data_IF_318913627283
#
_entry.id   IF_318913627283
#
_cell.length_a   1.000
_cell.length_b   1.000
_cell.length_c   1.000
_cell.angle_alpha   90.00
_cell.angle_beta   90.00
_cell.angle_gamma   90.00
#
_symmetry.space_group_name_H-M   'P 1'
#
loop_
_entity.id
_entity.type
_entity.pdbx_description
1 polymer ?
#
# COMPACT_ATOMS: atom_id res chain seq x y z
N UNK A 1 5.72 1.63 11.30
CA UNK A 1 4.95 -0.29 11.67
C UNK A 1 3.58 0.01 12.26
N UNK A 2 2.80 -0.43 11.61
CA UNK A 2 1.24 -0.30 12.39
C UNK A 2 0.68 -1.77 12.80
N UNK A 3 -0.20 -1.91 14.09
CA UNK A 3 -0.71 -3.10 13.71
C UNK A 3 -1.85 -2.64 14.82
N UNK A 4 -2.35 -4.14 15.07
CA UNK A 4 -3.39 -3.94 16.73
C UNK A 4 -3.31 -5.40 17.22
N UNK A 5 -3.77 -5.33 17.86
CA UNK A 5 -4.31 -6.55 19.57
C UNK A 5 -5.57 -6.47 19.49
N UNK A 6 -6.13 -7.59 19.49
CA UNK A 6 -7.41 -8.40 20.03
C UNK A 6 -8.02 -8.92 21.15
N UNK A 7 -8.78 -9.30 21.53
CA UNK A 7 -9.23 -10.26 22.88
C UNK A 7 -10.06 -9.52 23.90
N UNK A 8 -9.52 -10.14 24.55
CA UNK A 8 -10.28 -9.68 25.96
C UNK A 8 -8.97 -8.53 26.76
N UNK A 9 -9.86 -8.10 27.91
CA UNK A 9 -8.40 -6.83 28.41
C UNK A 9 -6.80 -7.68 29.17
N UNK A 10 -7.03 -9.11 29.67
CA UNK A 10 -6.13 -9.98 30.07
C UNK A 10 -5.04 -10.40 28.67
N UNK A 11 -5.64 -10.92 27.23
CA UNK A 11 -5.46 -11.37 26.45
C UNK A 11 -4.33 -10.17 25.88
N UNK A 12 -4.74 -8.54 25.57
CA UNK A 12 -4.17 -7.77 24.93
C UNK A 12 -3.09 -7.41 26.21
N UNK A 13 -3.36 -7.42 27.49
CA UNK A 13 -2.60 -7.15 28.63
C UNK A 13 -1.27 -8.21 28.23
N UNK A 14 -1.35 -9.66 28.38
CA UNK A 14 -0.31 -10.02 27.56
C UNK A 14 -0.30 -10.01 26.09
N UNK A 15 -0.22 -10.39 25.64
CA UNK A 15 0.18 -9.45 24.32
C UNK A 15 1.18 -8.53 24.36
N UNK A 16 0.83 -7.34 24.77
CA UNK A 16 1.52 -6.09 25.15
C UNK A 16 2.56 -6.22 25.64
N UNK A 17 2.61 -6.95 26.61
CA UNK A 17 3.97 -7.76 27.43
C UNK A 17 4.87 -8.04 26.50
N UNK A 18 4.56 -9.61 26.13
CA UNK A 18 5.42 -9.99 24.81
C UNK A 18 5.99 -9.24 23.86
N UNK A 19 5.03 -8.20 23.10
CA UNK A 19 5.69 -7.12 22.13
C UNK A 19 6.54 -6.55 22.65
N UNK A 20 6.63 -6.12 24.23
CA UNK A 20 7.52 -5.05 24.58
C UNK A 20 8.60 -5.69 25.08
N UNK A 21 8.83 -7.21 25.33
CA UNK A 21 9.52 -8.01 26.05
C UNK A 21 10.90 -8.31 24.35
N UNK A 22 9.92 -8.76 23.94
CA UNK A 22 10.97 -9.01 22.10
C UNK A 22 11.45 -7.19 21.73
N UNK A 23 10.82 -6.38 21.99
CA UNK A 23 11.26 -5.28 21.08
C UNK A 23 12.24 -4.64 21.93
N UNK A 24 12.61 -5.11 23.44
CA UNK A 24 13.47 -4.48 23.95
C UNK A 24 14.92 -4.20 23.60
N UNK A 25 15.05 -4.66 23.09
CA UNK A 25 16.62 -4.90 22.45
C UNK A 25 16.97 -4.65 21.12
N UNK A 26 15.59 -3.97 20.26
CA UNK A 26 16.14 -3.14 18.84
C UNK A 26 16.00 -1.57 19.10
N UNK A 27 15.79 -1.12 20.43
CA UNK A 27 15.53 0.52 20.40
C UNK A 27 14.47 0.91 20.15
N UNK A 28 13.21 0.21 19.64
CA UNK A 28 12.28 0.17 18.81
C UNK A 28 11.38 0.88 20.54
N UNK A 29 10.43 1.72 20.37
CA UNK A 29 9.55 2.25 21.41
C UNK A 29 8.36 1.94 20.86
N UNK A 30 7.48 0.57 20.93
CA UNK A 30 6.04 0.36 20.98
C UNK A 30 5.27 1.19 21.87
N UNK A 31 4.35 2.05 20.94
CA UNK A 31 3.47 2.96 21.50
C UNK A 31 1.65 2.23 21.51
N UNK A 32 1.54 1.99 22.69
CA UNK A 32 -0.02 1.44 22.47
C UNK A 32 -1.35 2.52 22.87
N UNK A 33 -2.02 2.69 21.81
CA UNK A 33 -3.35 3.57 21.65
C UNK A 33 -4.69 2.99 21.70
N UNK A 34 -5.32 3.40 22.63
CA UNK A 34 -6.99 2.88 22.77
C UNK A 34 -7.87 4.10 22.44
N UNK A 35 -8.87 3.53 22.47
CA UNK A 35 -10.03 4.52 22.22
C UNK A 35 -9.95 5.64 23.82
N UNK A 36 -9.58 5.18 24.84
CA UNK A 36 -10.08 6.00 25.89
C UNK A 36 -8.26 7.41 25.90
N UNK A 37 -7.67 6.55 25.77
CA UNK A 37 -6.20 7.41 25.15
C UNK A 37 -6.37 8.78 24.52
N UNK A 38 -7.06 8.36 23.00
CA UNK A 38 -7.22 9.05 21.86
C UNK A 38 -8.80 9.87 22.51
N UNK A 39 -9.38 9.63 23.47
CA UNK A 39 -10.75 10.56 24.06
C UNK A 39 -9.72 11.85 24.91
N UNK A 40 -9.23 11.43 25.88
CA UNK A 40 -8.31 12.22 26.73
C UNK A 40 -7.37 13.38 25.92
N UNK A 41 -6.73 12.62 25.10
CA UNK A 41 -5.79 13.54 23.53
C UNK A 41 -6.60 14.51 23.41
N UNK A 42 -7.89 14.13 22.60
CA UNK A 42 -9.03 15.07 21.74
C UNK A 42 -9.16 16.25 22.53
N UNK A 43 -9.32 16.29 24.66
CA UNK A 43 -10.31 16.73 25.00
C UNK A 43 -8.89 17.92 25.55
N UNK A 44 -7.91 17.28 26.17
CA UNK A 44 -6.37 18.33 26.09
C UNK A 44 -5.80 18.94 24.77
N UNK A 45 -6.28 18.35 23.51
CA UNK A 45 -6.24 19.17 22.23
C UNK A 45 -7.39 20.24 22.03
N UNK A 46 -8.33 20.25 22.77
CA UNK A 46 -9.51 21.27 23.20
C UNK A 46 -8.92 22.11 23.60
N UNK A 47 -8.50 22.19 24.91
CA UNK A 47 -8.37 23.04 25.73
C UNK A 47 -7.13 23.84 25.22
N UNK A 48 -5.94 23.38 24.49
CA UNK A 48 -5.22 24.18 24.03
C UNK A 48 -5.52 24.77 22.94
N UNK A 49 -6.58 24.92 22.02
CA UNK A 49 -7.00 25.99 21.65
C UNK A 49 -5.94 25.90 19.93
N UNK A 50 -6.39 26.83 19.12
CA UNK A 50 -5.59 27.42 17.75
C UNK A 50 -4.14 27.21 18.17
N UNK A 51 -3.38 27.16 19.56
CA UNK A 51 -1.63 26.74 19.67
C UNK A 51 -1.29 26.44 18.62
N UNK A 52 0.17 26.30 18.11
CA UNK A 52 0.53 25.22 17.38
C UNK A 52 0.97 23.82 18.28
N UNK A 53 0.93 23.94 19.56
CA UNK A 53 0.50 22.43 20.22
C UNK A 53 -0.76 21.72 20.44
N UNK A 54 -1.95 22.80 19.70
CA UNK A 54 -2.98 22.02 19.63
C UNK A 54 -3.35 21.63 18.58
N UNK A 55 -3.05 22.31 17.87
CA UNK A 55 -2.95 22.11 16.32
C UNK A 55 -2.50 20.95 15.98
N UNK A 56 -1.19 20.55 15.89
CA UNK A 56 -0.53 19.41 16.02
C UNK A 56 -0.74 18.52 16.97
N UNK A 57 -1.22 18.41 18.07
CA UNK A 57 -1.81 17.19 18.96
C UNK A 57 -3.44 16.81 18.23
N UNK A 58 -4.08 17.76 18.06
CA UNK A 58 -5.55 17.68 17.03
C UNK A 58 -5.04 16.28 15.92
N UNK A 59 -3.79 17.21 15.18
CA UNK A 59 -3.30 16.35 13.98
C UNK A 59 -3.14 15.21 14.37
N UNK A 60 -2.71 14.85 15.28
CA UNK A 60 -1.80 13.59 16.09
C UNK A 60 -3.67 12.64 16.00
N UNK A 61 -4.12 12.80 16.70
CA UNK A 61 -5.58 12.32 17.69
C UNK A 61 -6.29 12.10 16.27
N UNK A 62 -6.14 12.95 15.11
CA UNK A 62 -6.91 12.59 13.63
C UNK A 62 -6.78 11.19 13.01
N UNK A 63 -5.49 11.34 12.95
CA UNK A 63 -4.84 10.39 12.65
C UNK A 63 -4.82 8.77 13.43
N UNK A 64 -4.74 8.97 14.49
CA UNK A 64 -4.78 8.21 15.48
C UNK A 64 -5.94 7.23 15.31
N UNK A 65 -7.26 8.21 15.18
CA UNK A 65 -8.62 7.58 15.16
C UNK A 65 -8.50 6.92 13.90
N UNK A 66 -8.23 7.51 12.73
CA UNK A 66 -8.84 7.03 11.44
C UNK A 66 -7.72 5.53 11.50
N UNK A 67 -6.41 5.70 12.14
CA UNK A 67 -5.82 3.97 12.37
C UNK A 67 -6.39 3.36 13.13
N UNK A 68 -6.76 3.56 13.69
CA UNK A 68 -7.88 2.77 14.85
C UNK A 68 -9.19 2.05 14.43
N UNK A 69 -9.90 3.00 14.06
CA UNK A 69 -11.18 2.51 13.13
C UNK A 69 -10.95 1.68 11.52
N UNK A 70 -9.69 2.20 11.40
CA UNK A 70 -9.12 1.21 10.35
C UNK A 70 -9.02 -0.38 11.04
N UNK A 71 -8.49 -0.41 11.73
CA UNK A 71 -8.05 -1.72 12.52
C UNK A 71 -9.25 -2.18 12.72
N UNK A 72 -10.59 -1.58 12.76
CA UNK A 72 -12.05 -1.76 13.48
C UNK A 72 -12.57 -1.89 12.73
N UNK A 73 -12.17 -2.50 11.35
CA UNK A 73 -12.95 -2.62 9.80
C UNK A 73 -13.87 -1.17 9.79
N UNK A 74 -13.87 0.09 10.35
CA UNK A 74 -14.64 1.25 9.79
C UNK A 74 -14.20 1.54 9.20
N UNK A 75 -14.66 1.72 7.94
CA UNK A 75 -14.29 2.54 6.70
C UNK A 75 -14.37 4.05 7.05
N UNK A 76 -12.85 4.71 6.84
CA UNK A 76 -12.92 6.09 6.94
C UNK A 76 -11.86 6.81 5.56
N UNK A 77 -12.14 7.51 4.87
CA UNK A 77 -11.62 8.18 3.33
C UNK A 77 -10.42 8.98 4.21
N UNK A 78 -9.83 9.11 5.09
CA UNK A 78 -8.50 10.02 5.37
C UNK A 78 -7.56 9.02 4.68
N UNK A 79 -7.16 7.87 4.09
CA UNK A 79 -6.16 7.48 3.54
C UNK A 79 -5.80 7.55 1.51
N UNK A 80 -7.37 7.91 1.33
CA UNK A 80 -7.39 8.77 0.12
C UNK A 80 -6.55 9.48 -0.20
N UNK A 81 -6.03 10.46 1.02
CA UNK A 81 -5.23 11.60 0.77
C UNK A 81 -3.59 11.10 -0.22
N UNK A 82 -3.15 9.91 0.32
CA UNK A 82 -1.99 9.40 -0.64
C UNK A 82 -2.71 9.28 -2.13
N UNK A 83 -3.69 9.47 -2.25
CA UNK A 83 -4.05 9.52 -3.93
C UNK A 83 -3.63 10.76 -4.67
N UNK A 84 -4.44 11.28 -3.57
CA UNK A 84 -4.38 12.96 -4.24
C UNK A 84 -2.77 13.28 -3.78
N UNK A 85 -1.56 12.94 -3.76
CA UNK A 85 -0.20 13.36 -3.37
C UNK A 85 0.05 14.15 -4.28
N UNK A 86 -0.07 13.66 -5.73
CA UNK A 86 0.89 14.31 -6.64
C UNK A 86 -0.08 15.19 -7.41
N UNK A 87 -1.71 15.79 -7.11
CA UNK A 87 -2.45 16.48 -8.07
C UNK A 87 -2.42 17.61 -7.70
N UNK A 88 -2.05 18.18 -8.92
CA UNK A 88 -2.21 20.42 -8.33
C UNK A 88 -3.42 20.97 -7.77
N UNK A 89 -4.40 20.17 -7.85
CA UNK A 89 -5.73 20.88 -7.45
C UNK A 89 -5.91 20.49 -5.77
N UNK A 90 -4.90 19.52 -5.39
CA UNK A 90 -4.99 19.08 -3.96
C UNK A 90 -6.55 18.78 -3.51
N UNK A 91 -6.54 18.36 -1.99
CA UNK A 91 -7.45 17.39 -1.44
C UNK A 91 -8.83 18.25 -2.23
N UNK A 92 -9.73 17.35 -2.54
CA UNK A 92 -11.43 17.85 -2.94
C UNK A 92 -12.18 18.51 -1.80
N UNK A 93 -12.74 19.72 -2.08
CA UNK A 93 -14.04 20.71 -0.87
C UNK A 93 -14.30 19.35 -0.34
N UNK A 94 -14.38 19.58 1.29
CA UNK A 94 -15.42 18.68 2.25
C UNK A 94 -14.38 17.23 2.03
N UNK A 95 -13.41 17.06 1.85
CA UNK A 95 -12.28 15.77 2.41
C UNK A 95 -12.43 15.39 3.67
N UNK A 96 -12.66 14.57 3.97
CA UNK A 96 -12.46 13.02 2.98
C UNK A 96 -13.87 12.39 2.48
N UNK A 97 -15.32 13.66 2.33
CA UNK A 97 -16.55 13.45 1.96
C UNK A 97 -16.08 13.70 0.28
N UNK A 98 -17.06 12.87 -0.11
CA UNK A 98 -16.98 12.84 -1.73
C UNK A 98 -15.80 12.99 -2.14
N UNK A 99 -14.43 12.15 -1.88
CA UNK A 99 -13.43 12.52 -2.66
C UNK A 99 -13.42 10.86 -3.06
N UNK A 100 -13.33 10.88 -4.90
CA UNK A 100 -13.27 10.22 -5.88
C UNK A 100 -12.16 9.98 -6.46
N UNK A 101 -10.99 9.21 -6.26
CA UNK A 101 -9.74 9.43 -6.90
C UNK A 101 -10.20 9.41 -8.38
N UNK A 102 -10.84 8.52 -8.92
CA UNK A 102 -10.63 8.12 -10.58
C UNK A 102 -11.87 9.18 -11.15
N UNK A 103 -12.60 9.81 -10.57
CA UNK A 103 -13.37 10.91 -11.07
C UNK A 103 -12.33 12.21 -10.93
N UNK A 104 -11.57 12.23 -9.97
CA UNK A 104 -10.99 13.65 -9.52
C UNK A 104 -9.49 13.38 -10.25
N UNK A 105 -9.12 12.17 -11.29
CA UNK A 105 -8.09 12.14 -12.19
C UNK A 105 -6.90 12.00 -11.31
N UNK A 106 -6.93 11.39 -10.29
CA UNK A 106 -5.74 11.46 -9.40
C UNK A 106 -5.11 10.28 -10.38
N UNK A 107 -3.43 9.89 -10.60
CA UNK A 107 -2.48 9.21 -10.98
C UNK A 107 -2.04 8.61 -10.06
N UNK A 108 -1.86 6.77 -10.39
CA UNK A 108 -1.96 6.19 -9.17
C UNK A 108 -1.14 4.51 -10.03
N UNK A 109 0.08 4.16 -9.85
CA UNK A 109 0.42 2.78 -10.05
C UNK A 109 0.97 2.19 -9.07
N UNK A 110 0.79 0.61 -9.20
CA UNK A 110 0.93 -0.11 -7.89
C UNK A 110 2.18 -1.34 -8.35
N UNK A 111 3.23 -1.21 -7.87
CA UNK A 111 4.16 -2.86 -8.05
C UNK A 111 3.75 -3.30 -6.46
N UNK A 112 3.53 -4.58 -6.64
CA UNK A 112 2.85 -5.58 -5.60
C UNK A 112 3.24 -6.52 -5.78
N UNK A 113 4.63 -6.55 -5.11
CA UNK A 113 5.64 -7.84 -5.05
C UNK A 113 5.48 -8.70 -3.60
N UNK A 114 5.52 -10.12 -3.68
CA UNK A 114 5.54 -10.80 -2.35
C UNK A 114 6.47 -11.26 -1.93
N UNK A 115 6.87 -11.17 -0.72
CA UNK A 115 8.32 -11.24 0.04
C UNK A 115 8.20 -12.05 0.99
N UNK A 116 9.56 -12.57 1.78
CA UNK A 116 9.43 -13.73 2.84
C UNK A 116 9.27 -13.13 3.84
N UNK A 117 8.70 -12.80 5.27
CA UNK A 117 8.73 -12.11 6.44
C UNK A 117 10.27 -12.25 6.70
N UNK A 118 11.11 -11.81 6.41
CA UNK A 118 12.36 -11.61 6.29
C UNK A 118 12.55 -10.06 6.47
N UNK A 119 13.72 -9.20 6.80
CA UNK A 119 13.73 -8.00 6.99
C UNK A 119 15.12 -7.63 5.92
N UNK A 120 16.12 -8.56 5.29
CA UNK A 120 16.79 -8.78 4.45
C UNK A 120 15.81 -8.30 3.33
N UNK A 121 15.08 -9.10 3.01
CA UNK A 121 14.48 -8.97 1.79
C UNK A 121 13.55 -7.81 1.46
N UNK A 122 13.01 -7.42 2.42
CA UNK A 122 11.88 -6.20 2.64
C UNK A 122 13.53 -4.87 2.43
N UNK A 123 14.96 -5.20 2.68
CA UNK A 123 15.75 -3.85 2.58
C UNK A 123 15.95 -4.00 0.80
N UNK A 124 16.30 -5.70 0.51
CA UNK A 124 16.67 -5.72 -0.48
C UNK A 124 15.68 -5.09 -2.33
N UNK A 125 14.07 -5.14 -1.51
CA UNK A 125 13.04 -4.76 -2.15
C UNK A 125 13.74 -3.26 -2.07
N UNK A 126 13.42 -2.62 -1.16
CA UNK A 126 13.45 -1.40 -1.05
C UNK A 126 15.30 -0.60 -1.53
N UNK A 127 16.11 -1.14 -1.69
CA UNK A 127 17.41 -0.69 -2.23
C UNK A 127 17.00 -1.08 -4.12
N UNK A 128 15.92 -2.39 -4.61
CA UNK A 128 15.89 -2.06 -5.64
C UNK A 128 14.94 -0.89 -6.31
N UNK A 129 13.83 -0.24 -5.36
CA UNK A 129 13.02 0.49 -5.84
C UNK A 129 13.42 1.58 -5.93
N UNK A 130 14.41 2.48 -4.86
CA UNK A 130 14.73 3.92 -4.07
C UNK A 130 15.56 4.34 -5.75
N UNK A 131 16.64 3.85 -6.17
CA UNK A 131 16.92 4.23 -7.24
C UNK A 131 16.28 4.15 -8.52
N UNK A 132 15.43 3.83 -8.89
CA UNK A 132 14.24 4.05 -9.99
C UNK A 132 12.94 4.99 -9.64
N UNK A 133 12.85 4.94 -8.69
CA UNK A 133 12.03 6.06 -8.08
C UNK A 133 12.57 7.25 -8.06
N UNK A 134 14.18 7.50 -7.53
CA UNK A 134 15.14 8.89 -7.88
C UNK A 134 15.03 9.31 -9.56
N UNK A 135 15.38 8.01 -10.10
CA UNK A 135 15.98 8.30 -11.43
C UNK A 135 14.43 9.37 -12.17
N UNK A 136 13.41 8.49 -11.75
CA UNK A 136 11.92 9.21 -12.32
C UNK A 136 11.62 10.66 -11.93
N UNK A 137 12.09 10.83 -10.68
CA UNK A 137 11.88 12.14 -10.08
C UNK A 137 10.40 11.69 -9.30
N UNK A 138 9.77 10.83 -8.43
CA UNK A 138 8.78 10.22 -7.89
C UNK A 138 9.66 9.55 -6.62
N UNK A 139 8.82 10.39 -5.39
CA UNK A 139 8.57 9.88 -4.19
C UNK A 139 8.27 8.28 -4.12
N UNK A 140 8.98 7.77 -3.36
CA UNK A 140 9.27 6.01 -2.90
C UNK A 140 7.76 6.24 -1.64
N UNK A 141 6.76 5.72 -2.38
CA UNK A 141 5.74 5.27 -1.28
C UNK A 141 5.79 3.79 -1.43
N UNK A 142 6.31 2.97 -0.02
CA UNK A 142 6.60 1.70 -0.21
C UNK A 142 5.39 1.17 1.04
N UNK A 143 4.80 0.72 1.23
CA UNK A 143 3.35 -0.08 2.37
C UNK A 143 3.98 -1.80 2.30
N UNK A 144 4.56 -2.20 3.16
CA UNK A 144 4.88 -3.67 3.43
C UNK A 144 3.94 -3.99 4.84
N UNK A 145 2.74 -5.56 4.24
CA UNK A 145 1.89 -5.68 5.11
C UNK A 145 1.92 -7.01 5.72
N UNK A 146 2.00 -7.91 6.36
CA UNK A 146 2.17 -8.95 6.75
C UNK A 146 0.68 -9.60 5.93
N UNK A 147 1.22 -10.71 5.15
CA UNK A 147 -0.15 -11.57 4.50
C UNK A 147 -0.65 -12.49 5.58
N UNK A 148 0.67 -13.16 6.46
CA UNK A 148 0.82 -13.97 7.37
C UNK A 148 1.91 -14.42 7.85
N UNK A 149 2.50 -15.49 8.81
CA UNK A 149 3.71 -15.21 9.82
C UNK A 149 4.60 -15.23 8.70
N UNK A 150 4.64 -16.23 7.68
CA UNK A 150 6.07 -16.21 6.70
C UNK A 150 6.17 -15.33 5.62
N UNK A 151 4.95 -14.32 4.85
CA UNK A 151 4.97 -13.59 3.75
C UNK A 151 4.60 -12.29 3.96
N UNK A 152 5.47 -10.73 3.98
CA UNK A 152 4.65 -9.33 3.36
C UNK A 152 4.41 -9.75 1.82
N UNK A 153 3.17 -8.94 1.69
CA UNK A 153 2.52 -7.96 0.93
C UNK A 153 3.20 -6.45 0.61
N UNK A 154 4.13 -6.59 -0.36
CA UNK A 154 4.49 -5.12 -0.47
C UNK A 154 3.32 -4.09 -1.78
N UNK A 155 3.06 -3.19 -1.12
CA UNK A 155 2.45 -1.75 -2.30
C UNK A 155 3.28 -0.69 -1.97
N UNK A 156 4.14 -0.92 -3.69
CA UNK A 156 4.94 -0.05 -3.65
C UNK A 156 3.73 0.94 -4.74
N UNK A 157 3.81 2.31 -4.41
CA UNK A 157 2.89 3.30 -5.33
C UNK A 157 3.72 4.33 -5.78
N UNK A 158 3.16 4.54 -7.16
CA UNK A 158 4.01 5.66 -7.96
C UNK A 158 2.87 6.41 -8.09
N UNK A 159 2.64 7.68 -7.55
CA UNK A 159 1.75 8.66 -7.35
C UNK A 159 2.06 10.07 -8.53
N UNK A 160 1.33 10.09 -9.09
CA UNK A 160 1.43 11.15 -10.37
C UNK A 160 0.51 11.95 -10.69
N UNK A 161 0.87 13.63 -11.01
CA UNK A 161 -0.26 13.79 -11.80
C UNK A 161 -0.29 13.54 -13.28
N UNK A 162 -1.91 13.24 -13.11
CA UNK A 162 -2.12 12.63 -14.56
C UNK A 162 -3.05 14.00 -15.37
N UNK A 163 -2.95 15.08 -15.10
CA UNK A 163 -2.93 15.99 -16.30
C UNK A 163 -1.73 16.39 -16.61
N UNK A 164 -0.83 16.14 -16.09
CA UNK A 164 0.44 16.06 -16.78
C UNK A 164 1.36 15.28 -18.13
N UNK A 165 1.05 15.37 -19.08
CA UNK A 165 1.71 13.97 -19.93
C UNK A 165 2.92 13.67 -19.30
N UNK A 166 4.07 14.78 -19.54
CA UNK A 166 5.18 14.63 -19.49
C UNK A 166 5.46 13.54 -18.18
N UNK A 167 4.50 13.88 -16.93
CA UNK A 167 4.67 13.11 -15.94
C UNK A 167 3.99 12.17 -15.66
N UNK A 168 2.75 11.77 -16.59
CA UNK A 168 2.63 10.49 -16.87
C UNK A 168 3.22 9.36 -17.72
N UNK A 169 3.92 9.82 -18.87
CA UNK A 169 5.17 9.22 -19.35
C UNK A 169 5.93 9.03 -18.11
N UNK A 170 6.37 9.81 -17.50
CA UNK A 170 7.23 8.91 -16.71
C UNK A 170 7.06 8.21 -15.50
N UNK A 171 5.58 8.31 -15.10
CA UNK A 171 5.33 7.43 -14.40
C UNK A 171 5.29 6.06 -14.97
N UNK A 172 4.92 5.64 -15.83
CA UNK A 172 4.73 4.39 -16.89
C UNK A 172 5.92 3.53 -16.76
N UNK A 173 7.38 4.53 -17.46
CA UNK A 173 8.53 3.97 -17.39
C UNK A 173 9.08 3.39 -16.05
N UNK A 174 8.93 4.75 -14.99
CA UNK A 174 9.41 4.26 -13.31
C UNK A 174 8.12 3.14 -13.16
N UNK A 175 7.44 2.76 -13.54
CA UNK A 175 6.76 1.61 -13.20
C UNK A 175 7.20 0.49 -13.89
N UNK A 176 7.39 0.37 -15.09
CA UNK A 176 8.03 -0.74 -15.83
C UNK A 176 9.03 -1.42 -15.61
N UNK A 177 10.30 0.09 -15.43
CA UNK A 177 11.40 -0.58 -14.63
C UNK A 177 11.41 -1.12 -13.32
N UNK A 178 10.65 -0.74 -12.67
CA UNK A 178 10.10 -1.39 -11.32
C UNK A 178 10.01 -2.67 -11.51
N UNK A 179 8.87 -2.63 -12.30
CA UNK A 179 8.06 -4.17 -12.39
C UNK A 179 9.39 -5.25 -12.91
N UNK A 180 9.75 -4.95 -13.47
CA UNK A 180 10.32 -5.81 -14.44
C UNK A 180 11.52 -6.37 -13.69
N UNK A 181 12.32 -4.67 -12.48
CA UNK A 181 13.43 -4.99 -11.54
C UNK A 181 12.79 -5.92 -10.42
N UNK A 182 11.73 -5.82 -10.24
CA UNK A 182 11.22 -7.23 -9.02
C UNK A 182 11.11 -8.09 -9.55
N UNK A 183 10.54 -8.31 -10.68
CA UNK A 183 10.40 -9.51 -11.42
C UNK A 183 11.41 -10.42 -11.54
N UNK A 184 12.33 -9.91 -12.25
CA UNK A 184 13.98 -10.58 -12.32
C UNK A 184 14.73 -11.09 -11.17
N UNK A 185 14.48 -10.06 -9.91
CA UNK A 185 14.65 -10.41 -8.46
C UNK A 185 14.08 -11.34 -7.63
N UNK A 186 12.88 -11.93 -8.35
CA UNK A 186 11.95 -13.06 -8.00
C UNK A 186 11.18 -12.59 -7.19
N UNK A 187 11.00 -11.39 -6.78
CA UNK A 187 10.02 -10.92 -6.45
C UNK A 187 8.15 -10.71 -7.13
N UNK A 188 7.56 -11.80 -7.18
CA UNK A 188 6.65 -12.01 -8.21
C UNK A 188 5.48 -11.14 -7.41
N UNK A 189 4.82 -10.02 -8.45
CA UNK A 189 3.65 -9.38 -7.89
C UNK A 189 2.27 -10.55 -7.67
N UNK A 190 1.03 -9.92 -6.43
CA UNK A 190 0.35 -10.97 -6.31
C UNK A 190 -0.49 -10.24 -6.79
N UNK A 191 -0.66 -8.69 -7.04
CA UNK A 191 -1.55 -8.14 -8.05
C UNK A 191 -1.10 -7.11 -9.04
N UNK A 192 -1.15 -7.61 -10.90
CA UNK A 192 -0.81 -6.15 -11.58
C UNK A 192 -1.61 -5.52 -11.95
N UNK A 193 -1.75 -4.43 -12.13
CA UNK A 193 -1.84 -3.45 -13.04
C UNK A 193 -2.80 -4.20 -14.72
N UNK A 194 -3.63 -3.59 -15.37
CA UNK A 194 -3.93 -4.08 -16.61
C UNK A 194 -2.21 -4.00 -18.18
N UNK A 195 -1.75 -3.19 -17.74
CA UNK A 195 -0.16 -2.63 -17.98
C UNK A 195 0.90 -3.65 -17.88
N UNK A 196 0.39 -4.48 -17.01
CA UNK A 196 1.52 -5.76 -17.13
C UNK A 196 0.77 -7.06 -17.28
N UNK A 197 -0.54 -7.52 -17.77
CA UNK A 197 -0.89 -8.25 -17.78
C UNK A 197 -0.14 -9.68 -18.56
N UNK A 198 0.22 -9.35 -19.28
CA UNK A 198 0.75 -9.55 -20.95
C UNK A 198 2.53 -10.21 -20.17
N UNK A 199 2.76 -9.15 -19.01
CA UNK A 199 4.41 -9.33 -18.78
C UNK A 199 4.35 -10.33 -17.91
N UNK A 200 3.34 -10.72 -17.41
CA UNK A 200 3.23 -12.16 -16.04
C UNK A 200 4.25 -13.57 -16.55
N UNK A 201 3.86 -13.87 -18.15
CA UNK A 201 4.38 -15.36 -18.62
C UNK A 201 6.08 -14.19 -18.97
N UNK A 202 6.86 -15.02 -18.86
CA UNK A 202 8.66 -15.30 -19.15
C UNK A 202 8.35 -16.09 -20.65
N UNK A 203 7.51 -16.43 -21.35
CA UNK A 203 7.34 -17.34 -22.51
C UNK A 203 7.75 -18.41 -22.62
N UNK A 204 7.15 -19.08 -21.57
CA UNK A 204 7.23 -20.46 -21.30
C UNK A 204 6.62 -21.19 -20.05
N UNK A 205 6.22 -20.43 -19.02
CA UNK A 205 5.17 -21.01 -17.84
C UNK A 205 4.28 -22.26 -17.84
N UNK A 206 4.49 -22.76 -17.19
CA UNK A 206 3.64 -24.55 -17.23
C UNK A 206 2.20 -23.79 -16.75
N UNK A 207 2.51 -23.02 -15.66
CA UNK A 207 0.88 -22.36 -15.12
C UNK A 207 0.30 -21.75 -16.08
N UNK A 208 0.80 -20.80 -17.00
CA UNK A 208 0.36 -19.98 -17.59
C UNK A 208 -0.27 -20.70 -18.85
N UNK A 209 0.16 -21.76 -19.22
CA UNK A 209 -0.40 -22.74 -20.00
C UNK A 209 -1.57 -23.64 -19.92
N UNK A 210 -1.69 -23.40 -18.43
CA UNK A 210 -2.51 -24.67 -17.59
C UNK A 210 -3.81 -23.44 -17.55
N UNK A 211 -3.50 -22.61 -17.26
CA UNK A 211 -4.38 -21.21 -17.41
C UNK A 211 -5.16 -20.79 -18.57
N UNK A 212 -4.50 -20.98 -19.51
CA UNK A 212 -4.60 -20.42 -21.18
C UNK A 212 -5.59 -22.00 -21.48
N UNK A 213 -5.33 -22.74 -21.23
CA UNK A 213 -6.41 -24.30 -21.59
C UNK A 213 -7.61 -24.16 -20.65
N UNK A 214 -7.51 -23.79 -19.52
CA UNK A 214 -8.82 -23.82 -18.65
C UNK A 214 -9.40 -23.12 -18.84
N UNK A 215 -8.79 -21.61 -19.67
CA UNK A 215 -9.58 -20.48 -20.12
C UNK A 215 -10.27 -21.07 -21.05
N UNK A 216 -9.47 -21.75 -22.63
CA UNK A 216 -10.61 -22.10 -23.37
C UNK A 216 -11.46 -23.09 -23.52
N UNK A 217 -11.43 -24.01 -22.48
CA UNK A 217 -12.54 -25.14 -22.16
C UNK A 217 -13.86 -24.31 -21.65
N UNK A 218 -13.72 -23.37 -20.50
CA UNK A 218 -14.95 -22.68 -19.88
C UNK A 218 -15.03 -21.68 -20.32
N UNK A 219 -14.64 -20.65 -21.57
CA UNK A 219 -14.73 -19.71 -22.48
C UNK A 219 -14.34 -20.33 -23.56
N UNK A 220 -14.83 -20.59 -24.47
CA UNK A 220 -14.37 -21.09 -25.84
C UNK A 220 -14.14 -20.15 -26.67
N UNK A 221 -15.65 -19.17 -26.68
CA UNK A 221 -15.64 -18.01 -27.39
C UNK A 221 -14.36 -16.82 -27.03
N UNK A 222 -13.90 -16.74 -26.17
CA UNK A 222 -13.24 -15.53 -25.28
C UNK A 222 -14.02 -14.30 -25.16
N UNK A 223 -15.14 -14.49 -24.55
CA UNK A 223 -16.04 -13.85 -24.27
C UNK A 223 -16.18 -12.93 -22.90
N UNK A 224 -15.15 -13.55 -21.54
CA UNK A 224 -15.03 -12.94 -20.82
C UNK A 224 -13.61 -12.82 -20.33
N UNK A 225 -13.76 -11.42 -20.58
CA UNK A 225 -12.25 -10.68 -20.31
C UNK A 225 -11.72 -10.96 -20.64
N UNK A 226 -10.97 -11.03 -22.05
CA UNK A 226 -9.61 -11.48 -22.60
C UNK A 226 -8.78 -10.73 -22.32
N UNK A 227 -7.26 -11.47 -21.93
CA UNK A 227 -6.38 -10.92 -21.34
C UNK A 227 -5.99 -10.96 -20.04
N UNK A 228 -7.05 -10.89 -19.29
CA UNK A 228 -7.17 -10.88 -17.70
C UNK A 228 -6.68 -11.98 -17.16
N UNK A 229 -5.58 -11.67 -16.13
CA UNK A 229 -4.60 -12.80 -16.05
C UNK A 229 -4.40 -13.80 -16.67
N UNK A 230 -4.34 -13.50 -18.35
CA UNK A 230 -3.96 -14.65 -19.21
C UNK A 230 -3.17 -14.18 -20.02
N UNK A 231 -1.82 -13.93 -19.77
CA UNK A 231 -0.63 -13.37 -20.93
C UNK A 231 -0.90 -14.40 -22.32
N UNK A 232 -0.18 -13.53 -23.39
CA UNK A 232 -0.54 -13.96 -24.30
C UNK A 232 0.83 -15.12 -24.68
N UNK A 233 0.67 -16.25 -25.41
CA UNK A 233 1.69 -17.16 -25.64
C UNK A 233 2.47 -16.40 -26.25
N UNK A 234 3.93 -16.43 -25.92
CA UNK A 234 4.85 -15.84 -26.86
C UNK A 234 5.50 -16.89 -27.49
N UNK A 235 5.14 -16.01 -28.90
CA UNK A 235 5.28 -17.51 -30.16
C UNK A 235 6.60 -17.30 -30.64
#
# INVERSE_FOLDING_TARGET
VSGALYGSACQVACARRAVRQVLRHTGARPQFIDERKLAVAGWMAGLLGERPAGRRLRAKVALGRSLFDMNKGIPNGRFLAGAYWRRRGGLPPGFPGGANPALDNCGLLWVSPVLPMCGEDLLRVHALAEPIFRLHGFDLFATFSMINERALGGVITVAYDKDSPDETARAMMCYRQLFDTVMEAGYIPYRVGLQSMADLDSGGDSYWRVAARLKAALDPQGIIAPGRYQPPARV
#
